data_IF_894476305202
#
_entry.id   IF_894476305202
#
_cell.length_a   1.000
_cell.length_b   1.000
_cell.length_c   1.000
_cell.angle_alpha   90.00
_cell.angle_beta   90.00
_cell.angle_gamma   90.00
#
_symmetry.space_group_name_H-M   'P 1'
#
loop_
_entity.id
_entity.type
_entity.pdbx_description
1 polymer ?
#
# COMPACT_ATOMS: atom_id res chain seq x y z
N UNK A 1 -12.80 -16.23 -1.45
CA UNK A 1 -11.58 -15.16 -0.93
C UNK A 1 -10.37 -15.40 -0.27
N UNK A 2 -9.74 -14.88 -0.58
CA UNK A 2 -8.54 -14.96 -0.57
C UNK A 2 -7.35 -14.19 0.41
N UNK A 3 -6.57 -15.00 1.62
CA UNK A 3 -5.65 -14.03 2.92
C UNK A 3 -4.32 -14.52 2.57
N UNK A 4 -4.31 -12.68 2.39
CA UNK A 4 -2.77 -13.13 2.71
C UNK A 4 -2.23 -12.33 4.20
N UNK A 5 -1.17 -12.73 4.57
CA UNK A 5 -0.31 -11.79 5.90
C UNK A 5 0.99 -11.53 6.09
N UNK A 6 1.71 -10.89 6.70
CA UNK A 6 3.15 -10.60 6.91
C UNK A 6 3.18 -9.51 7.61
N UNK A 7 4.59 -9.03 8.37
CA UNK A 7 5.23 -8.49 9.04
C UNK A 7 5.89 -7.27 8.90
N UNK A 8 5.18 -6.12 8.96
CA UNK A 8 6.14 -5.16 8.67
C UNK A 8 6.56 -4.05 9.33
N UNK A 9 7.92 -3.73 9.94
CA UNK A 9 8.89 -2.96 10.92
C UNK A 9 8.34 -2.02 11.21
N UNK A 10 7.87 -1.55 12.35
CA UNK A 10 7.59 0.19 12.62
C UNK A 10 8.53 0.88 12.54
N UNK A 11 9.48 0.61 12.34
CA UNK A 11 10.42 1.48 11.40
C UNK A 11 10.43 2.31 10.41
N UNK A 12 9.52 3.06 10.09
CA UNK A 12 9.20 4.01 8.75
C UNK A 12 10.36 3.94 7.52
N UNK A 13 11.65 4.01 7.94
CA UNK A 13 12.12 3.91 7.25
C UNK A 13 12.87 2.93 6.75
N UNK A 14 12.25 1.53 7.22
CA UNK A 14 13.12 0.74 7.04
C UNK A 14 13.13 0.05 5.29
N UNK A 15 14.50 -0.73 5.11
CA UNK A 15 13.82 -0.99 3.12
C UNK A 15 14.12 -2.51 3.57
N UNK A 16 13.66 -3.06 4.76
CA UNK A 16 13.74 -4.67 4.50
C UNK A 16 12.86 -5.19 3.52
N UNK A 17 13.09 -6.33 2.78
CA UNK A 17 12.11 -7.10 2.39
C UNK A 17 11.58 -7.97 3.32
N UNK A 18 10.35 -7.58 2.76
CA UNK A 18 8.77 -8.52 3.49
C UNK A 18 8.60 -9.75 2.80
N UNK A 19 8.38 -10.58 2.90
CA UNK A 19 7.78 -12.00 2.41
C UNK A 19 6.00 -11.70 2.66
N UNK A 20 5.29 -12.06 1.85
CA UNK A 20 3.92 -11.59 1.78
C UNK A 20 3.35 -13.40 2.01
N UNK A 21 2.76 -13.95 2.78
CA UNK A 21 2.34 -15.22 2.77
C UNK A 21 0.96 -15.51 2.61
N UNK A 22 0.68 -16.29 1.93
CA UNK A 22 -0.66 -17.11 1.53
C UNK A 22 -1.20 -17.69 2.38
N UNK A 23 -2.33 -18.58 2.43
CA UNK A 23 -3.85 -19.42 3.38
C UNK A 23 -2.76 -20.58 3.60
N UNK A 24 -2.05 -21.05 2.57
CA UNK A 24 -1.21 -22.37 2.44
C UNK A 24 0.26 -22.24 3.13
N UNK A 25 0.53 -20.74 3.83
CA UNK A 25 1.64 -20.54 4.40
C UNK A 25 3.29 -20.55 3.28
N UNK A 26 2.41 -20.31 2.08
CA UNK A 26 3.60 -20.06 1.15
C UNK A 26 3.91 -18.90 0.93
N UNK A 27 5.03 -18.50 0.27
CA UNK A 27 5.38 -16.81 0.31
C UNK A 27 4.70 -17.04 -1.67
N UNK A 28 3.60 -15.53 -1.36
CA UNK A 28 3.32 -15.15 -2.42
C UNK A 28 3.97 -14.54 -3.58
N UNK A 29 4.44 -13.40 -2.69
CA UNK A 29 4.90 -12.27 -3.11
C UNK A 29 5.99 -11.47 -1.97
N UNK A 30 6.85 -10.41 -2.39
CA UNK A 30 7.51 -9.76 -1.68
C UNK A 30 7.35 -8.16 -1.08
N UNK A 31 7.17 -7.20 -0.80
CA UNK A 31 7.09 -6.05 -0.64
C UNK A 31 8.31 -5.37 -0.13
N UNK A 32 8.83 -4.31 -0.27
CA UNK A 32 10.12 -3.30 -0.01
C UNK A 32 9.35 -1.69 -0.47
N UNK A 33 10.37 -1.16 0.52
CA UNK A 33 10.32 0.64 0.76
C UNK A 33 11.39 0.58 -0.42
N UNK A 34 12.06 1.50 -1.57
CA UNK A 34 12.66 1.63 -2.19
C UNK A 34 12.77 3.00 -2.45
N UNK A 35 14.57 3.49 -1.83
CA UNK A 35 15.00 4.95 -2.54
C UNK A 35 15.70 4.68 -3.49
N UNK A 36 15.64 5.87 -4.30
CA UNK A 36 15.95 5.53 -5.51
C UNK A 36 17.77 5.87 -5.85
N UNK A 37 18.04 6.62 -4.50
CA UNK A 37 19.33 6.79 -4.69
C UNK A 37 19.44 7.60 -2.91
N UNK A 38 21.16 6.72 -2.08
CA UNK A 38 21.07 7.31 -1.11
C UNK A 38 20.76 8.44 -0.56
N UNK A 39 21.14 9.61 -1.16
CA UNK A 39 20.95 11.04 -0.78
C UNK A 39 19.20 11.09 -0.51
N UNK A 40 18.40 10.29 -1.07
CA UNK A 40 16.84 10.81 -0.68
C UNK A 40 16.72 10.05 0.36
N UNK A 41 17.27 8.66 1.01
CA UNK A 41 17.49 7.93 2.30
C UNK A 41 17.66 9.24 2.92
N UNK A 42 19.07 9.83 3.30
CA UNK A 42 19.42 11.02 4.18
C UNK A 42 18.46 12.37 4.13
N UNK A 43 18.29 12.85 3.32
CA UNK A 43 17.16 13.76 2.95
C UNK A 43 16.01 13.30 3.85
N UNK A 44 15.33 12.08 3.21
CA UNK A 44 13.82 11.83 3.90
C UNK A 44 14.08 11.57 5.55
N UNK A 45 15.18 11.06 6.26
CA UNK A 45 15.30 11.68 7.52
C UNK A 45 15.06 13.03 8.12
N UNK A 46 15.12 13.80 7.61
CA UNK A 46 15.18 15.07 7.90
C UNK A 46 13.30 16.16 7.39
N UNK A 47 12.85 14.86 6.98
CA UNK A 47 11.34 15.02 7.01
C UNK A 47 10.60 13.91 7.39
N UNK A 48 11.08 12.89 8.40
CA UNK A 48 10.51 12.20 9.04
C UNK A 48 10.22 10.62 8.24
N UNK A 49 10.81 10.50 7.50
CA UNK A 49 10.86 9.16 6.71
C UNK A 49 9.30 9.62 5.53
N UNK A 50 8.79 10.81 5.28
CA UNK A 50 7.54 10.68 5.09
C UNK A 50 7.45 11.34 3.61
N UNK A 51 8.21 11.57 3.37
CA UNK A 51 8.80 12.60 1.70
C UNK A 51 8.62 11.60 0.59
N UNK A 52 9.84 10.72 0.90
CA UNK A 52 10.38 9.91 -0.62
C UNK A 52 9.39 8.45 -0.09
N UNK A 53 8.32 8.48 -0.40
CA UNK A 53 7.96 6.86 0.16
C UNK A 53 7.47 6.80 -1.28
N UNK A 54 8.19 5.00 -1.01
CA UNK A 54 7.96 4.51 -2.74
C UNK A 54 8.07 2.76 -2.05
N UNK A 55 6.83 1.87 -2.52
CA UNK A 55 7.00 0.66 -1.89
C UNK A 55 6.40 -0.29 -3.34
N UNK A 56 7.06 -1.17 -3.78
CA UNK A 56 7.57 -2.25 -4.70
C UNK A 56 7.17 -3.74 -4.26
N UNK A 57 6.41 -4.10 -5.24
CA UNK A 57 6.05 -5.71 -4.75
C UNK A 57 6.48 -6.10 -5.79
N UNK A 58 7.12 -7.68 -5.48
CA UNK A 58 7.40 -8.43 -6.46
C UNK A 58 6.95 -9.54 -6.12
N UNK A 59 7.36 -10.50 -7.47
CA UNK A 59 7.02 -12.02 -7.15
C UNK A 59 8.09 -12.63 -6.53
N UNK A 60 8.11 -14.21 -6.06
CA UNK A 60 9.52 -14.60 -5.43
C UNK A 60 10.56 -15.01 -6.24
N UNK A 61 10.30 -14.53 -7.45
CA UNK A 61 11.45 -14.50 -8.98
C UNK A 61 11.87 -12.90 -8.89
N UNK A 62 11.60 -12.36 -8.31
CA UNK A 62 12.13 -10.57 -7.96
C UNK A 62 11.35 -9.77 -9.31
N UNK A 63 10.24 -10.11 -10.01
CA UNK A 63 10.12 -9.63 -10.75
C UNK A 63 9.15 -8.49 -10.39
N UNK A 64 9.18 -7.69 -10.45
CA UNK A 64 7.93 -6.31 -10.17
C UNK A 64 6.50 -6.68 -10.35
N UNK A 65 5.32 -6.62 -9.64
CA UNK A 65 3.97 -6.99 -9.94
C UNK A 65 3.45 -5.24 -10.02
N UNK A 66 3.99 -4.50 -9.02
CA UNK A 66 3.07 -3.49 -8.54
C UNK A 66 4.06 -2.44 -7.74
N UNK A 67 3.80 -1.22 -8.39
CA UNK A 67 4.83 0.06 -7.28
C UNK A 67 3.74 1.31 -6.84
N UNK A 68 3.98 1.63 -5.47
CA UNK A 68 2.80 2.83 -5.41
C UNK A 68 4.37 3.84 -4.89
N UNK A 69 4.05 4.86 -5.22
CA UNK A 69 5.05 6.12 -5.29
C UNK A 69 4.45 7.13 -5.05
N UNK A 70 4.85 8.10 -3.65
CA UNK A 70 4.47 9.15 -3.84
C UNK A 70 4.92 10.44 -4.64
N UNK A 71 4.13 11.29 -5.09
CA UNK A 71 4.42 11.90 -6.07
C UNK A 71 4.14 13.68 -5.49
N UNK A 72 3.80 13.81 -4.53
CA UNK A 72 3.14 15.24 -4.37
C UNK A 72 4.54 16.08 -3.49
N UNK A 73 4.80 16.94 -3.81
CA UNK A 73 6.01 17.59 -3.01
C UNK A 73 5.45 18.88 -2.18
N UNK A 74 4.25 19.17 -2.61
CA UNK A 74 3.41 20.40 -2.08
C UNK A 74 2.14 20.34 -2.70
N UNK A 75 0.99 21.08 -1.72
CA UNK A 75 -0.38 20.82 -2.33
C UNK A 75 -0.70 19.55 -1.80
N UNK A 76 -2.04 19.01 -2.43
CA UNK A 76 -2.47 17.88 -2.25
C UNK A 76 -1.71 16.40 -1.99
N UNK A 77 -1.76 15.49 -1.24
CA UNK A 77 -1.03 14.52 -1.59
C UNK A 77 -1.50 13.48 -2.47
N UNK A 78 -0.86 12.79 -2.90
CA UNK A 78 -1.08 11.78 -4.22
C UNK A 78 0.08 10.96 -4.32
N UNK A 79 -0.08 9.74 -5.15
CA UNK A 79 0.31 8.82 -4.86
C UNK A 79 0.16 8.07 -6.54
N UNK A 80 1.21 7.36 -7.33
CA UNK A 80 0.77 7.04 -8.66
C UNK A 80 1.66 5.19 -8.18
N UNK A 81 0.23 4.52 -8.59
CA UNK A 81 0.31 3.33 -8.51
C UNK A 81 0.86 3.06 -9.82
N UNK A 82 1.83 1.83 -9.90
CA UNK A 82 1.75 1.07 -11.36
C UNK A 82 1.78 -0.53 -11.58
N UNK A 83 0.81 -1.09 -12.05
CA UNK A 83 0.76 -2.53 -12.05
C UNK A 83 1.47 -2.67 -13.45
N UNK A 84 2.37 -3.81 -13.40
CA UNK A 84 3.45 -4.13 -14.41
C UNK A 84 3.02 -5.36 -15.30
N UNK A 85 1.47 -6.14 -14.57
CA UNK A 85 0.86 -7.43 -14.79
C UNK A 85 -0.15 -6.65 -16.02
N UNK A 86 -0.69 -5.89 -15.56
CA UNK A 86 -1.75 -4.97 -16.21
C UNK A 86 -1.11 -3.96 -17.73
N UNK A 87 -0.49 -2.99 -17.15
CA UNK A 87 0.15 -2.12 -17.89
C UNK A 87 -0.62 -0.66 -17.46
N UNK A 88 -1.10 -1.08 -16.28
CA UNK A 88 -2.14 0.06 -16.07
C UNK A 88 -1.51 0.86 -14.61
N UNK A 89 -1.79 2.21 -15.17
CA UNK A 89 -1.79 3.25 -13.98
C UNK A 89 -2.85 3.64 -13.27
N UNK A 90 -2.89 4.18 -11.78
CA UNK A 90 -3.96 4.42 -10.91
C UNK A 90 -3.05 5.62 -10.28
N UNK A 91 -3.97 6.84 -10.29
CA UNK A 91 -3.83 7.80 -9.39
C UNK A 91 -4.35 7.68 -7.72
N UNK A 92 -4.08 8.07 -7.02
CA UNK A 92 -4.36 7.85 -5.31
C UNK A 92 -4.01 9.30 -4.88
N UNK A 93 -5.13 9.70 -4.46
CA UNK A 93 -5.47 11.01 -3.42
C UNK A 93 -6.15 11.12 -2.17
N UNK A 94 -6.29 12.15 -1.43
CA UNK A 94 -7.18 12.01 -0.78
C UNK A 94 -8.75 12.40 -0.83
N UNK A 95 -9.71 11.83 -0.34
CA UNK A 95 -10.89 12.19 -0.54
C UNK A 95 -11.10 13.27 0.63
N UNK A 96 -11.31 14.15 0.10
CA UNK A 96 -11.49 16.02 0.46
C UNK A 96 -10.34 16.63 1.56
N UNK A 97 -10.61 17.35 2.26
CA UNK A 97 -9.65 18.24 3.04
C UNK A 97 -9.24 18.11 4.35
N UNK A 98 -9.89 17.51 5.21
CA UNK A 98 -9.75 17.80 6.76
C UNK A 98 -10.12 16.61 7.22
N UNK A 99 -9.41 15.05 7.33
CA UNK A 99 -9.39 14.29 8.60
C UNK A 99 -8.03 13.42 8.84
N UNK A 100 -7.54 13.67 10.29
CA UNK A 100 -6.91 13.12 10.51
C UNK A 100 -6.45 11.58 10.16
N UNK A 101 -7.20 10.81 9.96
CA UNK A 101 -7.45 9.65 8.77
C UNK A 101 -8.18 9.93 7.61
N UNK A 102 -7.53 10.11 6.33
CA UNK A 102 -8.53 10.52 5.28
C UNK A 102 -8.30 9.44 4.60
N UNK A 103 -10.18 9.40 3.95
CA UNK A 103 -10.28 8.59 2.95
C UNK A 103 -9.80 8.39 1.56
N UNK A 104 -9.17 7.54 0.97
CA UNK A 104 -8.58 7.85 -0.71
C UNK A 104 -9.60 7.61 -1.74
N UNK A 105 -9.32 8.12 -2.54
CA UNK A 105 -9.90 7.57 -4.03
C UNK A 105 -8.59 7.15 -5.02
N UNK A 106 -8.85 6.45 -5.87
CA UNK A 106 -7.77 5.34 -6.40
C UNK A 106 -8.33 4.83 -7.67
N UNK A 107 -7.84 5.88 -8.71
CA UNK A 107 -8.74 5.61 -9.93
C UNK A 107 -7.23 5.13 -11.49
N UNK A 108 -7.46 4.86 -12.54
CA UNK A 108 -7.14 4.36 -13.44
C UNK A 108 -7.66 4.85 -14.57
N UNK A 109 -8.72 6.41 -14.84
CA UNK A 109 -9.22 7.34 -15.16
C UNK A 109 -10.60 6.50 -15.89
N UNK A 110 -10.96 5.28 -15.52
CA UNK A 110 -12.25 4.44 -15.98
C UNK A 110 -12.51 4.47 -14.92
N UNK A 111 -12.29 3.36 -13.93
CA UNK A 111 -12.55 3.39 -13.16
C UNK A 111 -11.93 3.85 -11.40
N UNK A 112 -12.89 3.84 -10.36
CA UNK A 112 -12.65 4.43 -9.32
C UNK A 112 -12.99 3.76 -7.83
N UNK A 113 -11.75 3.18 -7.16
CA UNK A 113 -11.80 2.45 -6.14
C UNK A 113 -11.98 3.60 -4.75
N UNK A 114 -12.62 2.82 -3.46
CA UNK A 114 -12.57 4.05 -2.56
C UNK A 114 -11.21 3.27 -1.25
N UNK A 115 -10.71 3.83 -0.76
CA UNK A 115 -10.38 3.31 0.31
C UNK A 115 -10.71 4.28 1.74
N UNK A 116 -11.43 3.41 2.81
CA UNK A 116 -11.49 3.72 3.86
C UNK A 116 -11.05 3.03 4.45
N UNK A 117 -9.69 4.56 5.24
CA UNK A 117 -8.76 4.18 5.62
C UNK A 117 -8.91 4.10 7.43
N UNK A 118 -8.76 2.81 8.14
CA UNK A 118 -8.91 2.73 9.54
C UNK A 118 -7.10 2.48 10.16
N UNK A 119 -7.15 3.22 11.25
CA UNK A 119 -5.76 2.98 12.25
C UNK A 119 -5.52 1.60 12.31
N UNK A 120 -6.64 1.29 13.68
CA UNK A 120 -6.66 0.10 14.46
C UNK A 120 -7.37 -1.29 14.01
N UNK A 121 -8.85 -1.12 12.87
CA UNK A 121 -9.81 -1.15 12.31
C UNK A 121 -9.30 -2.09 10.91
N UNK A 122 -10.07 -2.55 10.14
CA UNK A 122 -9.82 -2.87 9.15
C UNK A 122 -10.51 -1.81 8.00
N UNK A 123 -9.78 -1.54 7.09
CA UNK A 123 -9.33 -0.72 6.14
C UNK A 123 -9.94 -1.21 4.95
N UNK A 124 -11.34 -0.28 4.19
CA UNK A 124 -11.98 -0.97 2.90
C UNK A 124 -11.73 -0.52 1.42
N UNK A 125 -11.21 -1.62 0.60
CA UNK A 125 -11.24 -1.19 -0.57
C UNK A 125 -12.77 -1.59 -1.11
N UNK A 126 -13.56 -0.37 -1.45
CA UNK A 126 -14.82 -0.52 -2.23
C UNK A 126 -14.88 -0.18 -3.82
N UNK A 127 -15.40 -0.77 -4.82
CA UNK A 127 -15.68 -0.57 -6.21
C UNK A 127 -17.42 -0.30 -6.20
N UNK A 128 -18.32 0.85 -6.54
CA UNK A 128 -19.28 0.75 -6.40
C UNK A 128 -19.91 0.70 -5.22
N UNK A 129 -19.32 1.39 -4.23
CA UNK A 129 -20.29 0.99 -2.59
C UNK A 129 -19.82 -0.70 -2.85
N UNK A 130 -19.13 -1.73 -3.10
CA UNK A 130 -19.01 -3.50 -2.76
C UNK A 130 -17.69 -3.32 -2.50
N UNK A 131 -17.40 -4.22 -1.16
CA UNK A 131 -15.99 -3.99 -0.80
C UNK A 131 -16.05 -5.11 -1.94
N UNK A 132 -14.29 -4.94 -1.88
CA UNK A 132 -13.59 -5.54 -3.12
C UNK A 132 -12.08 -6.21 -2.27
N UNK A 133 -12.13 -5.51 -1.47
CA UNK A 133 -10.93 -6.31 -0.51
C UNK A 133 -10.67 -5.12 1.02
N UNK A 134 -10.18 -5.58 2.11
CA UNK A 134 -10.45 -5.26 3.62
C UNK A 134 -8.20 -5.71 3.96
N UNK A 135 -8.30 -4.76 4.50
CA UNK A 135 -6.56 -4.57 4.85
C UNK A 135 -6.58 -3.99 6.05
N UNK A 136 -5.74 -4.43 7.50
CA UNK A 136 -5.58 -4.59 8.66
C UNK A 136 -4.29 -4.45 9.04
N UNK A 137 -3.79 -3.74 9.76
CA UNK A 137 -2.43 -3.26 10.24
C UNK A 137 -2.36 -3.17 11.93
N UNK A 138 -2.68 -4.62 12.83
CA UNK A 138 -2.19 -4.05 14.01
C UNK A 138 -0.87 -3.84 14.86
N UNK A 139 -0.60 -2.85 15.33
CA UNK A 139 0.79 -2.72 15.85
C UNK A 139 1.16 -3.43 16.99
N UNK A 140 1.87 -4.60 17.08
CA UNK A 140 2.35 -5.30 17.79
C UNK A 140 4.14 -5.07 18.65
N UNK A 141 4.26 -4.09 19.34
CA UNK A 141 5.30 -3.81 19.58
C UNK A 141 6.13 -3.20 18.96
N UNK A 142 6.80 -3.52 18.55
CA UNK A 142 8.06 -3.54 17.02
C UNK A 142 7.87 -3.61 15.70
N UNK A 143 6.56 -3.94 15.38
CA UNK A 143 6.03 -4.58 13.77
C UNK A 143 4.94 -4.31 14.00
N UNK A 144 4.05 -3.49 12.56
CA UNK A 144 2.85 -4.65 12.11
C UNK A 144 2.62 -5.90 12.18
N UNK A 145 1.55 -6.35 12.22
CA UNK A 145 1.39 -7.46 11.84
C UNK A 145 -0.02 -7.41 10.90
N UNK A 146 -0.32 -7.41 9.31
CA UNK A 146 -0.95 -6.78 8.51
C UNK A 146 -1.50 -7.93 7.73
N UNK A 147 -3.12 -8.35 7.71
CA UNK A 147 -3.55 -8.92 7.27
C UNK A 147 -4.30 -8.36 5.71
N UNK A 148 -3.89 -8.82 4.55
CA UNK A 148 -5.11 -8.40 3.61
C UNK A 148 -5.96 -9.62 2.73
N UNK A 149 -7.42 -9.49 2.57
CA UNK A 149 -8.51 -10.17 2.57
C UNK A 149 -9.06 -9.44 1.13
N UNK A 150 -8.83 -10.38 0.30
CA UNK A 150 -9.22 -10.25 -1.20
C UNK A 150 -10.61 -11.01 -1.55
N UNK A 151 -11.91 -10.23 -1.93
CA UNK A 151 -13.04 -10.59 -2.00
C UNK A 151 -12.89 -11.40 -3.57
N UNK A 152 -13.43 -12.40 -3.70
CA UNK A 152 -13.99 -13.53 -4.70
C UNK A 152 -14.14 -12.84 -5.74
N UNK A 153 -15.54 -12.14 -5.50
CA UNK A 153 -16.20 -10.73 -6.72
C UNK A 153 -15.04 -9.91 -6.99
N UNK A 154 -14.20 -9.35 -6.38
CA UNK A 154 -13.03 -8.21 -6.76
C UNK A 154 -12.37 -8.60 -8.24
N UNK A 155 -12.55 -7.76 -8.84
CA UNK A 155 -11.80 -7.27 -10.18
C UNK A 155 -10.21 -7.04 -10.32
N UNK A 156 -9.88 -7.17 -9.26
CA UNK A 156 -8.60 -6.88 -8.70
C UNK A 156 -8.29 -8.03 -8.25
N UNK A 157 -7.48 -9.47 -8.01
CA UNK A 157 -7.13 -10.72 -7.70
C UNK A 157 -5.83 -10.60 -7.48
N UNK A 158 -5.18 -10.09 -7.72
CA UNK A 158 -3.90 -9.78 -7.21
C UNK A 158 -3.08 -9.10 -5.79
N UNK A 159 -2.56 -9.42 -4.82
CA UNK A 159 -2.21 -9.06 -3.58
C UNK A 159 -1.90 -7.79 -4.18
N UNK A 160 -0.54 -7.82 -4.94
CA UNK A 160 0.07 -6.62 -4.65
C UNK A 160 -0.14 -5.09 -4.86
N UNK A 161 -1.12 -4.87 -5.77
CA UNK A 161 -2.13 -3.78 -5.82
C UNK A 161 -2.56 -3.18 -4.32
N UNK A 162 -2.79 -4.11 -3.47
CA UNK A 162 -3.78 -3.76 -2.56
C UNK A 162 -2.33 -3.37 -1.60
N UNK A 163 -1.74 -4.56 -1.33
CA UNK A 163 -0.50 -4.31 -0.67
C UNK A 163 0.48 -3.10 -0.93
N UNK A 164 1.10 -3.01 -2.23
CA UNK A 164 1.88 -1.67 -2.32
C UNK A 164 0.85 -0.28 -2.03
N UNK A 165 -0.15 -0.09 -1.93
CA UNK A 165 -1.39 0.83 -1.67
C UNK A 165 -1.10 1.13 0.12
N UNK A 166 -1.61 -0.02 0.16
CA UNK A 166 -2.09 -0.11 2.27
C UNK A 166 -0.39 0.11 2.44
N UNK A 167 0.29 -0.07 1.96
CA UNK A 167 2.06 -0.07 2.65
C UNK A 167 2.53 1.98 2.58
N UNK A 168 1.98 2.07 1.31
CA UNK A 168 2.03 3.42 0.62
C UNK A 168 1.31 4.44 1.87
N UNK A 169 -0.06 4.09 2.24
CA UNK A 169 -0.45 4.86 3.32
C UNK A 169 -0.99 4.81 4.64
N UNK A 170 0.16 3.22 4.89
CA UNK A 170 0.59 3.30 6.46
C UNK A 170 0.61 4.23 7.15
N UNK A 171 1.67 4.76 7.51
CA UNK A 171 1.79 6.02 8.29
C UNK A 171 1.12 7.71 7.69
N UNK A 172 -0.04 7.61 7.21
CA UNK A 172 -0.78 8.51 6.74
C UNK A 172 -1.71 8.87 7.92
N UNK A 173 -1.80 9.82 8.60
CA UNK A 173 -2.09 10.52 9.56
C UNK A 173 -1.78 9.58 11.08
N UNK A 174 -0.46 9.32 10.60
CA UNK A 174 0.02 8.66 12.32
C UNK A 174 1.00 10.06 12.74
#
# INVERSE_FOLDING_TARGET
>A
MKIFTYKQLAAIESTELVAIVNEAGEVSSTVQRVYSNGLKKVFDRTMDYRYFVRFDVSDVAGQALFTCKKMSRRGRVHFRGKDFVTGKEYMIAYDGWQIMIPDLIITDGVQQIKLNKEMEDWSVFSLDDQPIARWQAVFCETHFEITLQIEDNSPIQHEAFFIAIGQAVLFVGA
#
